data_IF_089073792356
#
_entry.id   IF_089073792356
#
_cell.length_a   1.000
_cell.length_b   1.000
_cell.length_c   1.000
_cell.angle_alpha   90.00
_cell.angle_beta   90.00
_cell.angle_gamma   90.00
#
_symmetry.space_group_name_H-M   'P 1'
#
loop_
_entity.id
_entity.type
_entity.pdbx_description
1 polymer ?
#
# COMPACT_ATOMS: atom_id res chain seq x y z
N UNK A 1 -29.95 54.01 59.81
CA UNK A 1 -30.44 53.06 60.40
C UNK A 1 -29.38 51.78 59.76
N UNK A 2 -28.93 51.25 58.84
CA UNK A 2 -28.36 50.42 58.01
C UNK A 2 -27.14 50.31 58.65
N UNK A 3 -26.51 50.70 59.16
CA UNK A 3 -24.86 50.48 59.23
C UNK A 3 -24.73 49.85 60.96
N UNK A 4 -25.91 50.06 61.90
CA UNK A 4 -25.88 49.47 62.76
C UNK A 4 -26.37 48.04 62.98
N UNK A 5 -26.79 47.36 62.09
CA UNK A 5 -27.40 46.38 62.27
C UNK A 5 -26.13 45.56 61.04
N UNK A 6 -24.93 45.68 60.44
CA UNK A 6 -24.18 45.25 60.00
C UNK A 6 -23.17 45.01 61.71
N UNK A 7 -22.78 45.85 62.38
CA UNK A 7 -22.08 46.15 63.69
C UNK A 7 -23.09 44.82 64.29
N UNK A 8 -23.50 44.88 64.58
CA UNK A 8 -24.32 43.39 65.25
C UNK A 8 -24.32 42.05 65.08
N UNK A 9 -24.01 41.98 63.42
CA UNK A 9 -24.31 40.63 62.49
C UNK A 9 -23.42 40.53 62.22
N UNK A 10 -21.79 41.05 62.15
CA UNK A 10 -20.89 41.35 61.71
C UNK A 10 -20.03 39.60 61.81
N UNK A 11 -20.28 39.05 62.91
CA UNK A 11 -19.24 37.96 62.98
C UNK A 11 -20.56 36.83 61.87
N UNK A 12 -22.44 36.76 62.12
CA UNK A 12 -22.83 35.78 60.83
C UNK A 12 -22.58 36.17 59.62
N UNK A 13 -21.94 37.34 59.10
CA UNK A 13 -22.03 37.89 57.98
C UNK A 13 -20.17 37.01 57.66
N UNK A 14 -19.21 37.45 58.34
CA UNK A 14 -18.28 37.00 57.96
C UNK A 14 -18.15 35.15 58.63
N UNK A 15 -19.04 33.88 59.38
CA UNK A 15 -18.99 32.53 59.43
C UNK A 15 -19.69 32.30 57.50
N UNK A 16 -20.71 33.15 57.02
CA UNK A 16 -21.28 33.10 55.60
C UNK A 16 -20.46 33.44 54.74
N UNK A 17 -19.58 34.32 54.63
CA UNK A 17 -18.31 34.40 53.54
C UNK A 17 -17.54 33.47 53.37
N UNK A 18 -17.03 33.23 55.03
CA UNK A 18 -16.03 32.24 55.24
C UNK A 18 -16.60 30.67 54.35
N UNK A 19 -17.86 30.18 54.67
CA UNK A 19 -18.11 29.17 54.49
C UNK A 19 -18.58 28.84 52.75
N UNK A 20 -18.77 30.03 52.30
CA UNK A 20 -19.71 30.29 50.89
C UNK A 20 -17.70 30.56 49.86
N UNK A 21 -16.50 31.32 50.63
CA UNK A 21 -14.88 31.16 50.28
C UNK A 21 -14.96 29.58 50.52
N UNK A 22 -14.75 28.57 51.29
CA UNK A 22 -14.67 27.57 51.36
C UNK A 22 -15.34 26.51 50.23
N UNK A 23 -16.48 26.66 50.39
CA UNK A 23 -17.05 25.85 49.17
C UNK A 23 -17.02 26.17 47.95
N UNK A 24 -16.11 27.42 47.58
CA UNK A 24 -15.91 27.69 46.41
C UNK A 24 -14.45 27.14 46.32
N UNK A 25 -13.57 27.05 46.87
CA UNK A 25 -12.11 26.57 47.12
C UNK A 25 -12.08 25.12 47.10
N UNK A 26 -13.23 23.98 47.67
CA UNK A 26 -13.39 22.89 47.55
C UNK A 26 -14.12 22.52 46.28
N UNK A 27 -14.58 23.13 45.42
CA UNK A 27 -15.52 23.19 43.93
C UNK A 27 -14.38 23.31 43.37
N UNK A 28 -13.28 24.38 43.29
CA UNK A 28 -11.97 24.97 42.65
C UNK A 28 -11.01 23.78 42.75
N UNK A 29 -10.70 22.75 43.51
CA UNK A 29 -10.13 22.05 43.93
C UNK A 29 -11.00 20.69 43.32
N UNK A 30 -12.03 19.78 43.63
CA UNK A 30 -12.56 19.13 42.76
C UNK A 30 -12.71 19.52 41.50
N UNK A 31 -12.68 20.46 40.39
CA UNK A 31 -12.75 20.74 39.10
C UNK A 31 -10.89 20.50 38.81
N UNK A 32 -10.22 21.00 39.74
CA UNK A 32 -8.75 20.51 38.96
C UNK A 32 -8.40 19.08 39.39
N UNK A 33 -8.95 18.46 40.10
CA UNK A 33 -8.50 16.68 40.62
C UNK A 33 -9.29 15.96 39.26
N UNK A 34 -10.20 16.45 39.74
CA UNK A 34 -11.90 15.77 37.88
C UNK A 34 -10.50 15.81 36.81
N UNK A 35 -10.27 17.01 36.77
CA UNK A 35 -9.60 17.30 34.84
C UNK A 35 -8.30 16.46 35.66
N UNK A 36 -7.51 16.16 36.36
CA UNK A 36 -6.13 16.14 36.60
C UNK A 36 -6.44 14.26 36.45
N UNK A 37 -7.19 13.52 36.92
CA UNK A 37 -7.79 11.94 36.85
C UNK A 37 -7.89 11.60 35.85
N UNK A 38 -9.21 12.35 34.57
CA UNK A 38 -9.74 12.13 33.46
C UNK A 38 -8.93 12.28 32.44
N UNK A 39 -7.65 13.12 32.80
CA UNK A 39 -6.74 13.30 31.61
C UNK A 39 -6.66 12.65 30.40
N UNK A 40 -6.29 11.41 31.02
CA UNK A 40 -5.87 10.29 30.65
C UNK A 40 -6.69 9.67 29.42
N UNK A 41 -8.30 9.57 30.04
CA UNK A 41 -9.31 8.84 29.12
C UNK A 41 -9.46 10.27 28.32
N UNK A 42 -10.10 11.08 28.44
CA UNK A 42 -9.83 12.71 27.71
C UNK A 42 -8.69 12.74 26.65
N UNK A 43 -7.34 12.59 27.09
CA UNK A 43 -6.33 12.01 25.88
C UNK A 43 -7.02 11.07 24.84
N UNK A 44 -6.90 9.79 25.21
CA UNK A 44 -6.89 8.29 24.31
C UNK A 44 -8.22 8.80 23.46
N UNK A 45 -8.94 9.61 24.10
CA UNK A 45 -10.71 9.35 23.57
C UNK A 45 -9.87 10.80 22.04
N UNK A 46 -9.10 11.51 22.73
CA UNK A 46 -8.95 12.16 21.63
C UNK A 46 -8.42 11.66 20.14
N UNK A 47 -7.34 11.21 21.18
CA UNK A 47 -6.49 10.25 20.32
C UNK A 47 -6.84 9.25 19.20
N UNK A 48 -8.18 8.40 19.43
CA UNK A 48 -8.82 7.74 19.25
C UNK A 48 -9.73 8.19 18.23
N UNK A 49 -10.21 9.56 18.05
CA UNK A 49 -11.47 10.01 17.15
C UNK A 49 -10.48 10.94 15.88
N UNK A 50 -8.99 11.11 16.53
CA UNK A 50 -7.87 11.24 15.43
C UNK A 50 -7.74 10.26 14.35
N UNK A 51 -7.32 8.95 14.97
CA UNK A 51 -7.27 7.61 14.30
C UNK A 51 -8.21 7.29 13.81
N UNK A 52 -9.73 7.14 14.38
CA UNK A 52 -10.78 6.76 13.02
C UNK A 52 -10.75 7.64 12.26
N UNK A 53 -10.98 8.88 12.40
CA UNK A 53 -11.02 10.00 11.13
C UNK A 53 -10.12 9.86 9.77
N UNK A 54 -8.76 9.23 10.31
CA UNK A 54 -7.78 9.45 9.73
C UNK A 54 -8.02 7.53 8.97
N UNK A 55 -8.17 6.85 9.87
CA UNK A 55 -8.84 5.72 9.16
C UNK A 55 -9.70 5.39 8.01
N UNK A 56 -10.98 6.50 8.18
CA UNK A 56 -12.09 6.53 7.29
C UNK A 56 -11.60 6.56 5.84
N UNK A 57 -10.87 8.46 6.65
CA UNK A 57 -9.99 8.39 5.11
C UNK A 57 -9.34 8.10 4.27
N UNK A 58 -8.21 7.62 4.81
CA UNK A 58 -7.44 6.58 4.43
C UNK A 58 -8.06 5.47 3.66
N UNK A 59 -8.86 4.62 4.17
CA UNK A 59 -9.52 3.53 3.63
C UNK A 59 -10.59 3.93 2.52
N UNK A 60 -11.05 5.27 2.51
CA UNK A 60 -11.67 5.66 1.34
C UNK A 60 -10.75 6.22 0.19
N UNK A 61 -9.66 6.72 0.83
CA UNK A 61 -8.93 7.05 -0.32
C UNK A 61 -8.06 6.06 -1.43
N UNK A 62 -7.56 5.06 -0.37
CA UNK A 62 -7.04 3.98 -1.11
C UNK A 62 -7.81 2.66 -1.74
N UNK A 63 -9.17 2.59 -1.40
CA UNK A 63 -9.94 1.81 -2.00
C UNK A 63 -11.03 2.31 -2.76
N UNK A 64 -10.09 2.81 -3.39
CA UNK A 64 -10.69 3.35 -5.42
C UNK A 64 -10.03 2.02 -5.79
N UNK A 65 -10.55 0.99 -5.95
CA UNK A 65 -9.49 -0.39 -7.00
C UNK A 65 -9.53 0.55 -8.25
N UNK A 66 -8.86 1.41 -9.28
CA UNK A 66 -9.12 1.71 -10.26
C UNK A 66 -8.10 0.46 -10.83
N UNK A 67 -9.46 -0.90 -10.77
CA UNK A 67 -8.85 -2.02 -11.71
C UNK A 67 -10.06 -1.91 -12.41
N UNK A 68 -10.18 -0.74 -13.60
CA UNK A 68 -10.50 -1.10 -14.76
C UNK A 68 -10.52 -2.87 -14.89
N UNK A 69 -10.84 -3.70 -14.62
CA UNK A 69 -11.52 -4.87 -14.98
C UNK A 69 -12.27 -4.41 -16.15
N UNK A 70 -11.95 -3.57 -17.61
CA UNK A 70 -12.34 -3.94 -18.36
C UNK A 70 -12.67 -4.90 -18.60
N UNK A 71 -14.06 -5.47 -18.37
CA UNK A 71 -14.55 -6.72 -19.13
C UNK A 71 -14.17 -6.64 -20.82
N UNK A 72 -12.95 -6.55 -21.10
CA UNK A 72 -13.22 -6.81 -22.33
C UNK A 72 -13.73 -7.93 -22.63
N UNK A 73 -14.69 -8.14 -22.75
CA UNK A 73 -14.94 -9.22 -24.30
C UNK A 73 -14.16 -8.55 -25.34
N UNK A 74 -12.78 -8.87 -25.03
CA UNK A 74 -11.81 -9.05 -26.16
C UNK A 74 -12.65 -10.41 -26.27
N UNK A 75 -13.15 -11.09 -27.44
CA UNK A 75 -13.49 -12.05 -27.81
C UNK A 75 -11.68 -12.40 -27.64
N UNK A 76 -11.57 -13.72 -27.04
CA UNK A 76 -10.12 -14.60 -26.99
C UNK A 76 -10.27 -15.10 -28.37
N UNK A 77 -9.73 -14.22 -29.44
CA UNK A 77 -9.50 -14.61 -30.61
C UNK A 77 -8.48 -15.98 -29.99
N UNK A 78 -8.99 -16.73 -29.65
CA UNK A 78 -8.51 -17.98 -29.90
C UNK A 78 -7.91 -17.98 -31.15
N UNK A 79 -6.83 -16.98 -32.07
CA UNK A 79 -6.86 -17.44 -33.47
C UNK A 79 -6.06 -18.60 -33.36
N UNK A 80 -6.57 -19.87 -33.36
CA UNK A 80 -5.69 -21.28 -33.74
C UNK A 80 -5.21 -21.39 -34.80
N UNK A 81 -5.68 -20.35 -36.08
CA UNK A 81 -4.42 -20.09 -37.21
C UNK A 81 -4.67 -18.36 -37.53
N UNK A 82 -3.94 -16.99 -36.88
CA UNK A 82 -3.41 -16.29 -37.38
C UNK A 82 -2.13 -15.91 -37.87
N UNK A 83 -1.36 -17.25 -38.86
CA UNK A 83 -0.01 -17.31 -39.53
C UNK A 83 1.14 -16.20 -38.44
N UNK A 84 1.47 -17.28 -37.41
CA UNK A 84 2.32 -16.77 -36.73
C UNK A 84 3.38 -17.42 -37.57
N UNK A 85 4.09 -16.19 -38.34
CA UNK A 85 5.40 -16.24 -39.24
C UNK A 85 6.23 -15.69 -38.20
N UNK A 86 7.07 -16.96 -37.88
CA UNK A 86 8.03 -16.89 -37.07
C UNK A 86 9.19 -15.81 -37.99
N UNK A 87 10.00 -14.76 -37.48
CA UNK A 87 10.77 -14.29 -38.20
C UNK A 87 11.66 -14.38 -37.87
N UNK A 88 12.45 -15.33 -39.14
CA UNK A 88 13.73 -16.14 -39.18
C UNK A 88 14.99 -14.42 -39.76
N UNK A 89 14.67 -13.94 -40.28
CA UNK A 89 15.60 -12.49 -40.61
C UNK A 89 15.94 -11.68 -39.19
N UNK A 90 14.69 -10.94 -38.51
CA UNK A 90 14.88 -10.76 -36.75
C UNK A 90 15.86 -11.76 -36.45
N UNK A 91 15.27 -12.88 -36.07
CA UNK A 91 16.14 -13.73 -35.48
C UNK A 91 17.97 -13.99 -35.92
N UNK A 92 18.12 -14.34 -37.30
CA UNK A 92 19.65 -13.93 -37.44
C UNK A 92 20.22 -12.82 -37.59
N UNK A 93 19.96 -11.43 -37.59
CA UNK A 93 20.18 -10.60 -37.58
C UNK A 93 20.40 -10.06 -36.09
N UNK A 94 19.83 -10.57 -34.78
CA UNK A 94 19.95 -10.31 -33.59
C UNK A 94 20.75 -11.38 -33.01
N UNK A 95 21.22 -12.68 -33.69
CA UNK A 95 21.91 -13.56 -33.71
C UNK A 95 21.73 -14.54 -32.18
N UNK A 96 20.46 -14.64 -32.57
CA UNK A 96 19.96 -15.44 -31.33
C UNK A 96 20.03 -17.06 -31.49
N UNK A 97 20.81 -17.83 -30.78
CA UNK A 97 20.60 -19.01 -30.92
C UNK A 97 19.26 -19.75 -30.89
N UNK A 98 19.24 -21.30 -31.20
CA UNK A 98 18.46 -21.90 -31.07
C UNK A 98 18.05 -22.11 -29.48
N UNK A 99 19.30 -22.26 -28.56
CA UNK A 99 18.79 -22.74 -27.62
C UNK A 99 18.34 -21.51 -26.44
N UNK A 100 18.59 -19.93 -26.78
CA UNK A 100 18.20 -18.83 -26.56
C UNK A 100 16.54 -19.14 -26.54
N UNK A 101 15.72 -19.26 -28.01
CA UNK A 101 14.84 -19.48 -28.33
C UNK A 101 13.76 -19.81 -27.81
N UNK A 102 14.30 -21.34 -27.41
CA UNK A 102 13.62 -22.52 -26.66
C UNK A 102 13.27 -21.60 -24.91
N UNK A 103 14.86 -21.32 -24.64
CA UNK A 103 14.47 -20.68 -23.27
C UNK A 103 13.38 -19.32 -23.27
N UNK A 104 13.55 -18.47 -24.33
CA UNK A 104 12.55 -17.37 -24.28
C UNK A 104 10.92 -17.97 -24.49
N UNK A 105 11.27 -18.97 -25.60
CA UNK A 105 9.70 -19.37 -25.34
C UNK A 105 9.07 -20.31 -24.10
N UNK A 106 9.84 -20.88 -23.54
CA UNK A 106 9.62 -21.08 -22.36
C UNK A 106 9.28 -20.13 -21.14
N UNK A 107 9.77 -18.76 -21.25
CA UNK A 107 9.92 -17.86 -20.30
C UNK A 107 8.47 -17.21 -20.54
N UNK A 108 7.78 -17.08 -22.22
CA UNK A 108 6.88 -16.75 -22.50
C UNK A 108 5.56 -17.59 -21.77
N UNK A 109 5.67 -18.81 -21.74
CA UNK A 109 4.78 -19.81 -21.09
C UNK A 109 4.89 -19.76 -19.73
N UNK A 110 5.33 -18.54 -18.94
CA UNK A 110 5.33 -18.41 -17.85
C UNK A 110 6.50 -19.55 -16.36
N UNK A 111 7.36 -20.38 -17.22
CA UNK A 111 8.12 -20.75 -16.08
C UNK A 111 9.20 -20.96 -15.57
N UNK A 112 9.75 -20.80 -14.75
CA UNK A 112 10.13 -20.46 -13.84
C UNK A 112 11.72 -21.66 -14.21
N UNK A 113 13.13 -19.96 -14.00
CA UNK A 113 14.14 -20.61 -14.03
C UNK A 113 14.56 -22.28 -14.42
N UNK A 114 14.38 -22.63 -12.79
CA UNK A 114 14.25 -24.18 -12.44
C UNK A 114 13.23 -24.74 -13.65
N UNK A 115 12.07 -24.73 -13.31
CA UNK A 115 11.60 -25.34 -14.63
C UNK A 115 11.52 -25.53 -15.93
N UNK A 116 12.36 -24.40 -16.48
CA UNK A 116 13.10 -24.68 -17.49
C UNK A 116 14.07 -25.31 -17.90
N UNK A 117 15.19 -25.27 -16.61
CA UNK A 117 16.58 -25.67 -16.15
C UNK A 117 16.08 -27.57 -16.59
N UNK A 118 14.97 -28.25 -15.50
CA UNK A 118 13.99 -29.44 -15.82
C UNK A 118 13.40 -29.56 -17.28
N UNK A 119 12.96 -28.94 -17.50
CA UNK A 119 12.54 -28.89 -18.99
C UNK A 119 13.66 -29.26 -20.39
N UNK A 120 14.10 -28.73 -19.97
CA UNK A 120 15.44 -28.81 -21.01
C UNK A 120 16.79 -29.50 -20.52
N UNK A 121 16.91 -29.99 -19.93
CA UNK A 121 17.57 -31.44 -19.19
C UNK A 121 19.25 -30.45 -19.13
N UNK A 122 19.29 -29.20 -18.48
CA UNK A 122 20.65 -28.32 -18.16
C UNK A 122 20.26 -28.08 -16.57
N UNK A 123 21.58 -27.32 -16.33
CA UNK A 123 21.78 -26.50 -15.05
C UNK A 123 20.95 -25.34 -15.09
N UNK A 124 20.22 -25.29 -13.89
CA UNK A 124 19.82 -23.45 -13.54
C UNK A 124 20.80 -22.28 -13.68
N UNK A 125 22.24 -22.80 -13.63
CA UNK A 125 23.38 -21.80 -14.26
C UNK A 125 23.60 -21.90 -15.69
N UNK A 126 23.38 -22.63 -16.43
CA UNK A 126 22.95 -22.59 -17.86
C UNK A 126 21.97 -21.88 -18.31
N UNK A 127 20.72 -21.85 -18.00
CA UNK A 127 19.74 -21.43 -18.32
C UNK A 127 19.58 -19.45 -17.78
N UNK A 128 20.58 -18.95 -16.40
CA UNK A 128 20.68 -17.32 -16.63
C UNK A 128 21.15 -17.41 -17.50
N UNK A 129 22.66 -18.41 -17.85
CA UNK A 129 23.67 -17.72 -18.85
C UNK A 129 22.45 -17.53 -20.15
N UNK A 130 22.14 -18.60 -20.35
CA UNK A 130 21.32 -18.32 -21.95
C UNK A 130 20.27 -16.98 -21.97
N UNK A 131 19.57 -16.54 -20.45
CA UNK A 131 18.80 -15.42 -20.75
C UNK A 131 19.51 -13.99 -20.83
N UNK A 132 20.88 -14.10 -19.96
CA UNK A 132 21.41 -12.93 -19.86
C UNK A 132 22.05 -12.44 -20.94
N UNK A 133 22.68 -13.31 -22.23
CA UNK A 133 23.41 -13.48 -23.37
C UNK A 133 22.16 -13.00 -24.43
N UNK A 134 20.81 -13.85 -24.16
CA UNK A 134 19.26 -13.36 -24.87
C UNK A 134 18.96 -11.79 -24.26
N UNK A 135 19.04 -11.38 -23.46
CA UNK A 135 18.88 -10.03 -22.99
C UNK A 135 19.50 -8.55 -23.59
N UNK A 136 21.21 -9.03 -23.57
CA UNK A 136 22.00 -8.16 -24.08
C UNK A 136 21.40 -8.85 -25.74
N UNK A 137 21.37 -9.22 -26.02
CA UNK A 137 21.07 -9.17 -27.87
C UNK A 137 20.25 -8.74 -28.10
N UNK A 138 18.72 -8.80 -27.38
CA UNK A 138 17.46 -7.86 -27.34
C UNK A 138 17.46 -6.74 -26.86
N UNK A 139 18.91 -6.15 -26.16
CA UNK A 139 18.90 -4.97 -25.58
C UNK A 139 17.85 -4.64 -24.39
N UNK A 140 17.80 -5.39 -23.67
CA UNK A 140 16.83 -5.60 -22.33
C UNK A 140 17.58 -5.92 -21.47
N UNK A 141 16.71 -5.32 -19.79
CA UNK A 141 17.13 -5.38 -18.61
C UNK A 141 16.89 -6.88 -17.78
N UNK A 142 15.11 -6.85 -18.39
CA UNK A 142 14.40 -7.66 -17.13
C UNK A 142 13.51 -8.77 -18.71
N UNK A 143 13.11 -9.57 -17.82
CA UNK A 143 12.32 -10.79 -18.37
C UNK A 143 11.16 -10.58 -19.10
N UNK A 144 10.34 -9.69 -18.48
CA UNK A 144 8.90 -9.11 -18.93
C UNK A 144 8.94 -8.09 -20.57
N UNK A 145 10.33 -7.46 -20.38
CA UNK A 145 10.74 -6.57 -21.71
C UNK A 145 11.12 -7.52 -22.66
N UNK A 146 11.97 -8.46 -22.05
CA UNK A 146 12.58 -9.71 -23.20
C UNK A 146 11.12 -10.28 -23.95
N UNK A 147 10.21 -10.92 -23.19
CA UNK A 147 9.31 -11.33 -23.76
C UNK A 147 8.32 -10.41 -24.44
N UNK A 148 8.09 -9.16 -24.05
CA UNK A 148 7.62 -8.01 -25.06
C UNK A 148 8.32 -7.65 -26.46
N UNK A 149 9.17 -7.81 -26.35
CA UNK A 149 9.92 -7.59 -27.18
C UNK A 149 10.02 -8.35 -28.34
N UNK A 150 10.06 -9.46 -28.15
CA UNK A 150 9.72 -11.04 -28.62
C UNK A 150 8.75 -10.97 -29.81
N UNK A 151 7.84 -10.58 -28.95
CA UNK A 151 6.12 -10.29 -29.18
C UNK A 151 6.69 -9.47 -30.29
N UNK A 152 7.03 -8.07 -30.21
CA UNK A 152 6.74 -7.33 -31.44
C UNK A 152 7.62 -8.07 -32.70
N UNK A 153 8.72 -8.28 -31.99
CA UNK A 153 9.88 -9.04 -33.23
C UNK A 153 9.35 -10.18 -34.07
N UNK A 154 7.91 -10.81 -33.59
CA UNK A 154 7.34 -12.19 -34.10
C UNK A 154 8.29 -13.38 -33.61
N UNK A 155 9.14 -12.99 -32.51
CA UNK A 155 10.04 -14.30 -32.30
C UNK A 155 9.27 -15.55 -31.87
N UNK A 156 8.18 -15.09 -30.93
CA UNK A 156 7.38 -16.04 -29.85
C UNK A 156 5.77 -15.07 -30.20
N UNK A 157 5.01 -16.36 -29.68
CA UNK A 157 3.59 -16.14 -29.88
C UNK A 157 2.93 -15.27 -28.22
#
# INVERSE_FOLDING_TARGET
MSTVFFSKNKHILIYGFSLALLLLILKWLEYRFVIISHTFEIYVGGIALIFMGLGIWLALKLSKPKIQTVVIEKEVFVNTNANFVFNEVEMEKLNISKRELEVLQLMSAGLSNNEIAEKLFVSLNTVKTHSSRLFEKLDVKRRTQAIEKAKRLSLIQ
#
